data_IF_659895793492
#
_entry.id   IF_659895793492
#
_cell.length_a   1.000
_cell.length_b   1.000
_cell.length_c   1.000
_cell.angle_alpha   90.00
_cell.angle_beta   90.00
_cell.angle_gamma   90.00
#
_symmetry.space_group_name_H-M   'P 1'
#
loop_
_entity.id
_entity.type
_entity.pdbx_description
1 polymer ?
#
# COMPACT_ATOMS: atom_id res chain seq x y z
N UNK A 1 62.55 25.30 43.79
CA UNK A 1 62.00 24.28 43.21
C UNK A 1 60.99 25.02 43.05
N UNK A 2 60.33 24.94 41.64
CA UNK A 2 59.31 25.53 41.16
C UNK A 2 58.54 24.09 40.67
N UNK A 3 56.96 24.17 40.98
CA UNK A 3 56.39 22.95 40.48
C UNK A 3 55.48 23.58 39.95
N UNK A 4 55.94 23.48 38.58
CA UNK A 4 54.81 23.87 36.83
C UNK A 4 53.57 22.42 37.28
N UNK A 5 52.17 22.89 37.65
CA UNK A 5 50.81 22.72 36.76
C UNK A 5 50.87 22.59 35.86
N UNK A 6 50.65 21.61 35.30
CA UNK A 6 50.01 21.73 33.85
C UNK A 6 48.25 21.12 33.66
N UNK A 7 48.11 22.33 33.71
CA UNK A 7 46.49 22.37 33.54
C UNK A 7 46.16 21.42 32.20
N UNK A 8 46.28 20.11 32.31
CA UNK A 8 45.11 19.77 30.77
C UNK A 8 43.53 20.18 30.42
N UNK A 9 43.48 20.51 29.62
CA UNK A 9 42.20 21.21 29.53
C UNK A 9 41.73 19.73 28.63
N UNK A 10 40.96 18.69 29.01
CA UNK A 10 40.33 17.94 28.18
C UNK A 10 39.05 18.69 27.58
N UNK A 11 39.10 19.67 26.30
CA UNK A 11 38.65 19.60 25.42
C UNK A 11 37.39 18.54 24.87
N UNK A 12 36.46 18.07 25.34
CA UNK A 12 35.75 17.41 24.42
C UNK A 12 35.33 17.77 23.10
N UNK A 13 36.11 17.52 22.17
CA UNK A 13 35.91 17.46 20.84
C UNK A 13 34.82 16.82 20.69
N UNK A 14 33.54 17.28 19.95
CA UNK A 14 32.81 16.57 19.10
C UNK A 14 33.30 16.13 17.84
N UNK A 15 32.81 15.57 17.25
CA UNK A 15 34.13 14.14 16.65
C UNK A 15 34.02 15.06 15.28
N UNK A 16 34.89 16.27 14.91
CA UNK A 16 34.70 16.93 13.84
C UNK A 16 34.87 16.59 12.33
N UNK A 17 34.83 14.92 12.59
CA UNK A 17 34.57 14.00 11.05
C UNK A 17 33.15 14.18 11.02
N UNK A 18 31.92 13.82 11.28
CA UNK A 18 30.85 14.11 10.72
C UNK A 18 29.79 15.10 10.60
N UNK A 19 30.68 16.13 10.49
CA UNK A 19 30.03 17.48 10.04
C UNK A 19 30.83 17.89 8.62
N UNK A 20 32.23 17.65 8.78
CA UNK A 20 33.33 17.45 7.55
C UNK A 20 32.39 16.50 6.63
N UNK A 21 32.08 15.40 6.78
CA UNK A 21 31.89 14.24 6.31
C UNK A 21 30.14 14.58 5.77
N UNK A 22 29.29 15.10 6.85
CA UNK A 22 27.81 15.95 6.12
C UNK A 22 28.12 16.91 5.10
N UNK A 23 28.99 17.97 5.22
CA UNK A 23 29.41 18.97 4.39
C UNK A 23 29.56 18.37 3.02
N UNK A 24 30.08 17.93 3.04
CA UNK A 24 30.73 16.56 1.85
C UNK A 24 29.86 15.85 1.17
N UNK A 25 28.30 15.48 1.44
CA UNK A 25 27.38 14.81 1.64
C UNK A 25 26.60 15.66 0.84
N UNK A 26 26.66 17.05 1.21
CA UNK A 26 25.58 18.27 0.79
C UNK A 26 25.99 18.32 -0.57
N UNK A 27 27.49 18.22 -0.68
CA UNK A 27 28.06 19.10 -1.80
C UNK A 27 27.93 18.25 -3.12
N UNK A 28 28.13 17.02 -2.87
CA UNK A 28 28.18 15.69 -3.83
C UNK A 28 27.04 15.67 -4.27
N UNK A 29 26.16 15.83 -5.85
CA UNK A 29 25.18 15.37 -6.31
C UNK A 29 24.86 14.03 -6.38
N UNK A 30 25.62 13.64 -6.43
CA UNK A 30 25.31 11.63 -5.80
C UNK A 30 24.18 11.57 -4.89
N UNK A 31 24.65 12.05 -4.02
CA UNK A 31 23.46 11.78 -2.88
C UNK A 31 22.10 12.93 -3.13
N UNK A 32 21.15 12.36 -2.39
CA UNK A 32 19.58 13.15 -1.60
C UNK A 32 19.56 12.65 -0.50
N UNK A 33 19.69 14.24 0.45
CA UNK A 33 19.65 14.51 1.64
C UNK A 33 18.76 14.98 2.42
N UNK A 34 18.66 14.77 3.53
CA UNK A 34 17.40 16.03 4.40
C UNK A 34 17.82 16.16 5.83
N UNK A 35 17.63 17.68 6.00
CA UNK A 35 18.02 17.64 7.69
C UNK A 35 17.18 17.93 8.60
N UNK A 36 17.19 17.62 10.34
CA UNK A 36 16.18 17.92 10.98
C UNK A 36 16.70 18.45 12.18
N UNK A 37 16.03 19.03 12.89
CA UNK A 37 16.23 19.89 14.35
C UNK A 37 15.32 19.52 15.20
N UNK A 38 15.14 18.89 16.59
CA UNK A 38 14.67 18.57 17.44
C UNK A 38 14.92 19.08 18.78
N UNK A 39 14.04 18.71 19.80
CA UNK A 39 14.16 18.79 20.91
C UNK A 39 14.95 17.35 21.31
N UNK A 40 15.06 16.32 20.79
CA UNK A 40 15.75 15.50 20.67
C UNK A 40 15.78 14.22 19.61
N UNK A 41 17.29 13.74 19.83
CA UNK A 41 17.40 13.03 18.44
C UNK A 41 16.28 12.07 17.43
N UNK A 42 15.44 11.94 18.25
CA UNK A 42 14.44 10.87 17.52
C UNK A 42 13.66 11.75 16.82
N UNK A 43 13.27 12.90 17.29
CA UNK A 43 12.58 14.14 16.57
C UNK A 43 13.31 14.77 15.61
N UNK A 44 14.42 15.45 15.75
CA UNK A 44 15.25 15.59 14.30
C UNK A 44 15.91 14.48 13.62
N UNK A 45 15.51 13.32 14.21
CA UNK A 45 15.51 12.21 12.80
C UNK A 45 14.13 11.62 12.38
N UNK A 46 12.79 12.04 13.04
CA UNK A 46 11.67 12.02 11.95
C UNK A 46 11.88 13.28 11.27
N UNK A 47 12.40 14.59 11.18
CA UNK A 47 12.16 15.30 10.79
C UNK A 47 13.34 15.25 9.39
N UNK A 48 14.40 14.65 9.21
CA UNK A 48 15.31 14.82 8.67
C UNK A 48 15.01 13.71 7.90
N UNK A 49 14.17 12.51 8.31
CA UNK A 49 13.33 11.38 7.29
C UNK A 49 12.32 12.32 6.49
N UNK A 50 11.18 13.15 7.14
CA UNK A 50 10.16 13.74 6.31
C UNK A 50 10.63 14.58 5.29
N UNK A 51 12.10 15.35 5.09
CA UNK A 51 12.50 16.40 4.40
C UNK A 51 13.68 15.81 3.16
N UNK A 52 14.02 14.45 3.28
CA UNK A 52 14.62 13.56 2.72
C UNK A 52 13.60 13.17 1.63
N UNK A 53 12.32 12.13 2.38
CA UNK A 53 11.01 11.84 1.42
C UNK A 53 10.53 12.65 0.71
N UNK A 54 10.74 14.14 1.41
CA UNK A 54 9.39 15.13 0.29
C UNK A 54 10.71 16.06 -1.03
N UNK A 55 11.97 15.42 -0.68
CA UNK A 55 12.64 15.81 -1.97
C UNK A 55 12.71 14.57 -3.22
N UNK A 56 12.34 13.13 -2.66
CA UNK A 56 11.83 12.44 -3.30
C UNK A 56 11.04 12.32 -3.80
N UNK A 57 9.66 12.55 -3.08
CA UNK A 57 8.13 13.14 -3.76
C UNK A 57 7.74 13.88 -4.95
N UNK A 58 8.88 14.95 -4.89
CA UNK A 58 8.47 15.90 -5.73
C UNK A 58 8.71 15.34 -7.19
N UNK A 59 9.56 14.43 -7.18
CA UNK A 59 9.50 13.91 -8.76
C UNK A 59 8.08 12.99 -8.81
N UNK A 60 7.99 12.26 -7.77
CA UNK A 60 6.78 11.26 -8.14
C UNK A 60 5.64 11.85 -8.32
N UNK A 61 5.17 13.47 -7.61
CA UNK A 61 4.39 13.80 -7.30
C UNK A 61 3.55 14.56 -8.63
N UNK A 62 4.50 15.06 -9.66
CA UNK A 62 4.40 15.74 -10.69
C UNK A 62 4.09 14.14 -11.95
N UNK A 63 4.62 13.16 -11.77
CA UNK A 63 4.24 12.57 -12.83
C UNK A 63 2.67 11.88 -12.58
N UNK A 64 2.26 11.62 -11.72
CA UNK A 64 0.56 11.81 -11.04
C UNK A 64 -0.02 12.89 -11.50
N UNK A 65 0.19 14.15 -11.21
CA UNK A 65 -0.63 15.44 -12.29
C UNK A 65 -1.15 15.03 -13.38
N UNK A 66 0.32 14.69 -14.60
CA UNK A 66 -0.32 14.19 -15.42
C UNK A 66 -1.05 12.88 -15.93
N UNK A 67 -0.89 11.98 -15.29
CA UNK A 67 -2.04 11.19 -15.25
C UNK A 67 -3.16 11.03 -15.10
N UNK A 68 -3.37 11.99 -13.96
CA UNK A 68 -4.69 12.50 -13.60
C UNK A 68 -5.36 13.52 -14.48
N UNK A 69 -4.46 14.24 -14.83
CA UNK A 69 -5.34 14.87 -16.50
C UNK A 69 -5.56 14.01 -17.92
N UNK A 70 -4.93 12.91 -17.81
CA UNK A 70 -5.53 12.43 -18.85
C UNK A 70 -6.48 11.29 -18.32
N UNK A 71 -6.69 11.26 -17.17
CA UNK A 71 -7.90 9.87 -16.59
C UNK A 71 -9.04 10.78 -16.35
N UNK A 72 -9.11 12.25 -16.38
CA UNK A 72 -10.38 13.07 -15.96
C UNK A 72 -11.15 13.30 -17.12
N UNK A 73 -10.72 13.07 -18.58
CA UNK A 73 -11.30 12.98 -19.57
C UNK A 73 -11.97 11.46 -19.96
N UNK A 74 -11.99 10.48 -19.44
CA UNK A 74 -12.75 9.24 -19.62
C UNK A 74 -13.77 9.46 -18.09
N UNK A 75 -15.14 9.67 -18.78
CA UNK A 75 -16.19 9.58 -17.65
C UNK A 75 -15.96 8.08 -16.98
N UNK A 76 -15.79 7.89 -15.77
CA UNK A 76 -15.94 6.60 -15.13
C UNK A 76 -15.75 6.51 -13.39
N UNK A 77 -16.45 5.61 -12.93
CA UNK A 77 -16.93 5.85 -11.29
C UNK A 77 -15.51 5.38 -10.81
N UNK A 78 -14.67 6.27 -10.95
CA UNK A 78 -12.92 6.04 -10.35
C UNK A 78 -12.58 6.77 -8.95
N UNK A 79 -14.20 7.38 -8.65
CA UNK A 79 -13.56 8.47 -7.69
C UNK A 79 -13.28 7.96 -6.32
N UNK A 80 -13.17 6.14 -6.23
CA UNK A 80 -12.82 5.88 -5.25
C UNK A 80 -11.57 5.69 -4.62
N UNK A 81 -10.62 5.34 -5.89
CA UNK A 81 -8.93 4.91 -6.00
C UNK A 81 -8.28 6.34 -6.41
N UNK A 82 -8.68 7.54 -6.81
CA UNK A 82 -8.20 9.17 -6.33
C UNK A 82 -8.35 9.62 -5.83
N UNK A 83 -9.01 9.62 -4.82
CA UNK A 83 -9.00 10.22 -2.98
C UNK A 83 -7.57 9.26 -2.35
N UNK A 84 -7.43 7.95 -3.01
CA UNK A 84 -6.27 7.65 -2.01
C UNK A 84 -5.20 7.37 -2.68
N UNK A 85 -5.10 7.85 -4.29
CA UNK A 85 -3.63 8.36 -4.09
C UNK A 85 -2.49 9.31 -4.00
N UNK A 86 -2.61 10.35 -3.21
CA UNK A 86 -2.25 11.14 -2.85
C UNK A 86 -1.63 10.61 -1.19
N UNK A 87 -2.71 9.87 -1.16
CA UNK A 87 -1.82 9.29 0.48
C UNK A 87 -1.23 8.37 0.56
N UNK A 88 -1.36 6.98 -1.03
CA UNK A 88 -0.64 6.44 -1.28
C UNK A 88 0.78 6.93 -1.47
N UNK A 89 1.02 8.11 -2.47
CA UNK A 89 2.26 8.29 -2.70
C UNK A 89 3.21 8.84 -1.72
N UNK A 90 2.45 9.42 -0.99
CA UNK A 90 2.97 9.67 0.47
C UNK A 90 3.30 9.03 1.46
N UNK A 91 2.83 8.07 1.74
CA UNK A 91 2.83 6.27 2.47
C UNK A 91 4.05 5.92 1.62
N UNK A 92 3.92 5.61 0.30
CA UNK A 92 4.91 4.49 -0.47
C UNK A 92 6.86 4.93 0.01
N UNK A 93 6.40 6.22 0.01
CA UNK A 93 8.23 6.54 0.23
C UNK A 93 9.06 6.13 0.91
N UNK A 94 8.59 5.78 2.29
CA UNK A 94 8.89 5.15 3.63
C UNK A 94 10.25 4.51 2.74
N UNK A 95 11.23 5.18 3.04
CA UNK A 95 12.42 3.83 2.41
C UNK A 95 13.52 3.88 3.79
N UNK A 96 13.00 2.34 4.26
CA UNK A 96 13.92 2.29 5.27
C UNK A 96 15.29 1.85 5.10
N UNK A 97 15.75 1.93 3.85
CA UNK A 97 17.53 2.07 4.18
C UNK A 97 18.38 3.19 3.29
N UNK A 98 17.98 4.47 4.07
CA UNK A 98 18.72 5.67 4.43
C UNK A 98 19.51 5.82 5.71
N UNK A 99 20.74 6.04 5.45
CA UNK A 99 21.73 6.29 6.25
C UNK A 99 21.52 7.44 7.07
N UNK A 100 21.83 7.66 7.84
CA UNK A 100 21.52 8.29 9.32
C UNK A 100 22.81 9.22 9.96
N UNK A 101 23.43 10.07 10.38
CA UNK A 101 24.43 10.98 10.98
C UNK A 101 23.37 11.71 11.99
N UNK A 102 24.19 12.06 12.99
CA UNK A 102 23.75 12.22 14.42
C UNK A 102 24.76 13.51 14.64
N UNK A 103 24.57 15.16 13.95
CA UNK A 103 25.48 16.02 14.01
C UNK A 103 25.30 17.21 15.01
N UNK A 104 24.37 16.84 15.64
CA UNK A 104 24.38 17.36 17.17
C UNK A 104 23.41 16.18 17.80
N UNK A 105 24.27 16.61 19.45
CA UNK A 105 22.79 15.76 20.43
C UNK A 105 22.29 16.82 21.57
N UNK A 106 21.25 16.38 22.26
CA UNK A 106 20.51 17.49 23.53
C UNK A 106 19.47 18.19 22.72
N UNK A 107 19.24 19.33 23.68
CA UNK A 107 18.14 20.18 23.40
C UNK A 107 17.87 20.80 22.23
N UNK A 108 18.97 20.68 21.20
CA UNK A 108 19.07 21.03 20.04
C UNK A 108 19.66 20.59 19.12
N UNK A 109 19.05 19.14 19.27
CA UNK A 109 19.17 17.55 18.03
C UNK A 109 19.54 18.43 16.94
N UNK A 110 20.52 17.77 16.17
CA UNK A 110 20.74 18.10 14.62
C UNK A 110 20.78 16.85 13.87
N UNK A 111 20.32 16.06 13.08
CA UNK A 111 20.41 14.55 12.43
C UNK A 111 20.19 15.04 10.99
N UNK A 112 21.18 14.56 10.13
CA UNK A 112 21.29 14.29 8.67
C UNK A 112 20.93 12.77 8.10
N UNK A 113 19.98 12.96 7.26
CA UNK A 113 19.41 11.31 6.66
C UNK A 113 19.89 11.71 5.03
N UNK A 114 20.43 10.88 5.19
CA UNK A 114 21.05 10.73 3.26
C UNK A 114 20.68 9.35 2.53
N UNK A 115 20.70 9.20 0.95
CA UNK A 115 20.77 8.23 -0.10
C UNK A 115 21.07 8.49 -1.09
N UNK A 116 21.99 7.09 -1.24
CA UNK A 116 23.01 7.10 -2.49
C UNK A 116 22.36 7.04 -3.85
N UNK A 117 22.01 7.90 -4.59
CA UNK A 117 20.96 8.04 -5.91
C UNK A 117 21.09 6.67 -6.75
N UNK A 118 22.13 5.95 -6.73
CA UNK A 118 22.33 4.21 -7.32
C UNK A 118 21.62 3.88 -6.54
N UNK A 119 21.70 3.67 -5.27
CA UNK A 119 20.80 2.95 -3.86
C UNK A 119 19.38 2.84 -4.44
N UNK A 120 19.31 4.48 -4.65
CA UNK A 120 17.50 4.78 -4.79
C UNK A 120 17.07 4.24 -6.57
N UNK A 121 17.73 3.80 -7.05
CA UNK A 121 17.60 2.95 -8.64
C UNK A 121 17.53 1.72 -8.59
N UNK A 122 18.30 1.18 -7.30
CA UNK A 122 18.61 -0.08 -7.32
C UNK A 122 17.09 -0.71 -6.13
N UNK A 123 16.27 -0.04 -5.79
CA UNK A 123 15.06 -0.05 -4.89
C UNK A 123 14.00 0.25 -5.95
N UNK A 124 14.27 0.93 -6.35
CA UNK A 124 13.00 1.30 -7.80
C UNK A 124 13.18 0.00 -8.41
N UNK A 125 14.29 -0.21 -9.55
CA UNK A 125 14.67 -1.31 -10.41
C UNK A 125 13.76 -2.43 -9.61
N UNK A 126 14.28 -2.95 -8.16
CA UNK A 126 13.44 -4.15 -7.14
C UNK A 126 11.83 -4.11 -7.57
N UNK A 127 11.19 -2.66 -7.31
CA UNK A 127 10.14 -2.70 -7.13
C UNK A 127 9.35 -2.52 -8.63
N UNK A 128 9.81 -2.22 -9.37
CA UNK A 128 9.63 -2.87 -10.90
C UNK A 128 9.27 -4.48 -11.03
N UNK A 129 10.55 -4.75 -11.04
CA UNK A 129 10.30 -6.31 -10.89
C UNK A 129 9.11 -7.28 -10.14
N UNK A 130 9.48 -6.50 -8.91
CA UNK A 130 8.13 -7.07 -7.86
C UNK A 130 6.53 -7.06 -8.28
N UNK A 131 6.48 -5.92 -9.04
CA UNK A 131 5.15 -5.41 -9.52
C UNK A 131 4.70 -6.17 -10.67
N UNK A 132 5.43 -6.24 -11.39
CA UNK A 132 5.35 -7.51 -12.51
C UNK A 132 4.89 -8.80 -12.55
N UNK A 133 6.18 -9.45 -11.11
CA UNK A 133 5.52 -10.88 -10.75
C UNK A 133 4.18 -10.76 -9.99
N UNK A 134 3.87 -9.66 -9.37
CA UNK A 134 2.26 -9.59 -8.68
C UNK A 134 1.56 -9.45 -9.67
N UNK A 135 1.38 -8.32 -10.37
CA UNK A 135 0.52 -8.28 -11.97
C UNK A 135 0.53 -9.88 -12.82
N UNK A 136 1.51 -10.75 -12.55
CA UNK A 136 1.16 -12.16 -13.27
C UNK A 136 0.63 -12.65 -12.40
N UNK A 137 1.35 -13.04 -10.98
CA UNK A 137 0.08 -13.92 -9.94
C UNK A 137 -1.09 -13.45 -10.29
N UNK A 138 -1.71 -12.02 -10.20
CA UNK A 138 -2.83 -11.43 -10.04
C UNK A 138 -3.77 -12.19 -11.29
N UNK A 139 -3.30 -11.68 -12.47
CA UNK A 139 -3.48 -12.33 -13.67
C UNK A 139 -3.67 -14.22 -14.03
N UNK A 140 -2.93 -14.80 -13.32
CA UNK A 140 -3.06 -16.41 -12.76
C UNK A 140 -4.08 -16.47 -11.80
N UNK A 141 -4.34 -15.95 -10.80
CA UNK A 141 -5.39 -16.07 -10.20
C UNK A 141 -6.65 -15.88 -10.68
N UNK A 142 -7.18 -14.64 -11.24
CA UNK A 142 -8.04 -14.56 -11.98
C UNK A 142 -8.53 -15.47 -12.92
N UNK A 143 -7.71 -15.87 -13.32
CA UNK A 143 -7.61 -17.02 -14.63
C UNK A 143 -7.97 -18.60 -14.43
N UNK A 144 -7.74 -18.56 -12.43
CA UNK A 144 -7.94 -20.04 -11.86
C UNK A 144 -9.38 -19.99 -11.22
N UNK A 145 -10.14 -18.49 -10.62
CA UNK A 145 -11.15 -17.83 -10.48
C UNK A 145 -10.68 -17.46 -8.87
N UNK A 146 -9.71 -17.40 -8.56
CA UNK A 146 -8.83 -17.17 -7.00
C UNK A 146 -9.25 -15.39 -6.80
N UNK A 147 -9.78 -15.29 -6.56
CA UNK A 147 -10.53 -14.16 -6.28
C UNK A 147 -9.98 -13.14 -5.24
N UNK A 148 -9.71 -13.42 -4.12
CA UNK A 148 -9.12 -13.03 -3.33
C UNK A 148 -7.42 -12.65 -3.88
N UNK A 149 -7.01 -13.47 -4.03
CA UNK A 149 -5.49 -13.56 -4.39
C UNK A 149 -5.20 -12.53 -5.54
N UNK A 150 -6.26 -12.82 -6.65
CA UNK A 150 -6.19 -11.45 -7.90
C UNK A 150 -6.29 -10.32 -7.25
N UNK A 151 -6.93 -10.32 -6.17
CA UNK A 151 -7.45 -8.68 -5.86
C UNK A 151 -6.38 -7.84 -5.21
N UNK A 152 -6.12 -9.19 -4.03
CA UNK A 152 -4.02 -8.88 -3.11
C UNK A 152 -3.49 -8.32 -4.15
N UNK A 153 -2.62 -9.65 -5.06
CA UNK A 153 -1.84 -9.48 -6.39
C UNK A 153 -2.07 -7.98 -6.68
N UNK A 154 -3.06 -7.60 -7.05
CA UNK A 154 -3.22 -6.63 -8.05
C UNK A 154 -2.97 -5.02 -7.27
N UNK A 155 -3.59 -5.36 -6.28
CA UNK A 155 -3.71 -4.07 -5.31
C UNK A 155 -1.81 -4.06 -4.88
N UNK A 156 -1.53 -5.32 -4.06
CA UNK A 156 0.14 -5.15 -3.62
C UNK A 156 0.96 -4.01 -5.21
N UNK A 157 0.95 -4.66 -6.24
CA UNK A 157 1.25 -4.03 -8.06
C UNK A 157 1.36 -2.43 -7.29
N UNK A 158 -0.27 -2.28 -7.67
CA UNK A 158 -0.51 -0.75 -7.21
C UNK A 158 0.17 0.16 -6.31
N UNK A 159 0.14 -0.69 -4.67
CA UNK A 159 1.15 0.12 -3.81
C UNK A 159 2.13 0.54 -4.28
N UNK A 160 3.19 -0.91 -4.90
CA UNK A 160 4.36 -0.59 -5.23
C UNK A 160 4.51 0.48 -6.19
N UNK A 161 3.64 0.55 -7.53
CA UNK A 161 3.53 0.88 -8.49
C UNK A 161 3.58 2.60 -7.80
N UNK A 162 2.79 2.79 -7.36
CA UNK A 162 2.39 4.33 -6.76
C UNK A 162 3.82 4.85 -5.92
N UNK A 163 4.65 3.85 -5.83
CA UNK A 163 5.92 4.65 -4.84
C UNK A 163 6.81 4.41 -6.01
N UNK A 164 6.88 4.54 -7.29
CA UNK A 164 7.76 4.51 -8.20
C UNK A 164 8.30 5.87 -8.75
N UNK A 165 9.19 6.43 -9.47
CA UNK A 165 9.63 7.71 -9.74
C UNK A 165 8.64 8.02 -10.54
N UNK A 166 8.78 7.01 -11.63
CA UNK A 166 7.89 7.34 -12.71
C UNK A 166 6.87 6.01 -13.29
N UNK A 167 5.62 6.34 -12.29
CA UNK A 167 5.03 5.12 -12.18
C UNK A 167 4.14 4.72 -13.98
N UNK A 168 4.07 6.07 -14.73
CA UNK A 168 3.78 6.10 -15.86
C UNK A 168 4.52 5.39 -17.16
N UNK A 169 5.54 5.26 -16.88
CA UNK A 169 6.46 4.28 -17.78
C UNK A 169 6.36 3.03 -17.45
N UNK A 170 6.24 2.22 -16.35
CA UNK A 170 5.61 0.91 -16.53
C UNK A 170 4.18 0.61 -17.35
N UNK A 171 4.30 -0.01 -18.51
CA UNK A 171 3.54 -0.41 -19.44
C UNK A 171 3.30 -1.81 -19.40
N UNK A 172 2.38 -2.37 -20.10
CA UNK A 172 1.92 -3.77 -20.94
C UNK A 172 2.44 -4.00 -22.26
N UNK A 173 2.82 -4.96 -22.66
CA UNK A 173 3.33 -5.41 -23.61
C UNK A 173 2.17 -4.48 -24.81
N UNK A 174 1.46 -4.19 -24.67
CA UNK A 174 0.34 -4.13 -25.95
C UNK A 174 0.10 -2.08 -25.18
N UNK A 175 1.15 -1.32 -24.81
CA UNK A 175 1.86 -0.29 -24.33
C UNK A 175 0.60 0.61 -23.51
N UNK A 176 -0.60 -0.20 -22.69
CA UNK A 176 -0.91 0.20 -21.76
C UNK A 176 -0.43 0.83 -20.43
N UNK A 177 -0.51 1.69 -19.63
CA UNK A 177 0.10 1.97 -18.76
C UNK A 177 -0.54 1.25 -17.33
N UNK A 178 0.19 0.22 -17.03
CA UNK A 178 -0.31 -0.30 -15.60
C UNK A 178 -0.58 0.80 -14.34
N UNK A 179 -0.37 1.25 -14.37
CA UNK A 179 -0.73 2.95 -13.31
C UNK A 179 -2.41 2.95 -13.37
N UNK A 180 -3.35 2.85 -15.09
CA UNK A 180 -4.58 2.90 -15.56
C UNK A 180 -5.19 1.36 -15.28
N UNK A 181 -3.99 0.09 -15.97
CA UNK A 181 -4.92 -0.86 -15.95
C UNK A 181 -5.19 -1.63 -14.66
N UNK A 182 -4.51 -1.54 -13.54
CA UNK A 182 -4.47 -2.21 -12.64
C UNK A 182 -5.56 -1.62 -11.47
N UNK A 183 -6.00 -0.42 -11.16
CA UNK A 183 -7.48 0.20 -11.11
C UNK A 183 -8.53 -0.29 -11.49
N UNK A 184 -8.69 -0.28 -13.38
CA UNK A 184 -9.65 -1.19 -14.04
C UNK A 184 -9.90 -2.53 -13.31
N UNK A 185 -8.71 -3.54 -13.58
CA UNK A 185 -8.82 -4.52 -13.07
C UNK A 185 -9.39 -5.12 -12.12
N UNK A 186 -9.29 -4.13 -10.54
CA UNK A 186 -9.72 -4.54 -9.63
C UNK A 186 -11.09 -4.19 -9.50
N UNK A 187 -11.77 -2.70 -10.19
CA UNK A 187 -12.93 -2.67 -10.18
C UNK A 187 -13.73 -3.96 -10.88
N UNK A 188 -12.81 -4.22 -12.26
CA UNK A 188 -13.20 -4.84 -13.00
C UNK A 188 -13.63 -6.79 -12.38
N UNK A 189 -13.36 -7.13 -11.59
CA UNK A 189 -12.86 -8.30 -10.76
C UNK A 189 -14.11 -7.74 -10.01
N UNK A 190 -14.48 -7.15 -8.71
CA UNK A 190 -15.75 -7.03 -8.17
C UNK A 190 -16.82 -6.75 -8.91
N UNK A 191 -17.01 -6.01 -10.28
CA UNK A 191 -17.70 -6.47 -11.02
C UNK A 191 -18.38 -7.66 -12.00
N UNK A 192 -17.77 -8.48 -12.09
CA UNK A 192 -17.33 -9.45 -12.44
C UNK A 192 -17.57 -10.77 -11.81
N UNK A 193 -18.60 -10.34 -10.21
CA UNK A 193 -18.83 -11.05 -9.43
C UNK A 193 -19.93 -11.66 -9.27
N UNK A 194 -20.87 -12.30 -9.20
CA UNK A 194 -22.18 -12.91 -9.16
C UNK A 194 -22.83 -13.59 -7.76
N UNK A 195 -24.00 -13.25 -7.34
CA UNK A 195 -23.91 -14.18 -5.67
C UNK A 195 -25.54 -14.80 -6.40
N UNK A 196 -25.56 -16.08 -5.86
CA UNK A 196 -26.98 -16.25 -5.76
C UNK A 196 -27.70 -17.17 -5.30
N UNK A 197 -28.70 -17.17 -4.27
CA UNK A 197 -29.33 -18.47 -3.60
C UNK A 197 -29.43 -19.47 -4.46
N UNK A 198 -29.06 -20.35 -3.88
CA UNK A 198 -29.43 -22.20 -4.51
C UNK A 198 -30.58 -22.38 -3.88
N UNK A 199 -31.06 -22.65 -2.75
CA UNK A 199 -31.78 -23.31 -1.38
C UNK A 199 -31.75 -22.85 -0.30
N UNK A 200 -32.43 -23.00 0.78
CA UNK A 200 -32.67 -22.88 2.09
C UNK A 200 -32.87 -24.08 2.64
N UNK A 201 -32.49 -24.50 3.79
CA UNK A 201 -32.92 -25.49 4.96
C UNK A 201 -32.75 -24.97 6.62
N UNK A 202 -34.31 -25.22 6.98
CA UNK A 202 -34.24 -24.12 8.02
C UNK A 202 -33.59 -22.48 7.83
N UNK A 203 -32.77 -22.36 8.48
CA UNK A 203 -32.10 -20.75 8.93
C UNK A 203 -30.83 -21.07 8.22
N UNK A 204 -30.55 -21.92 7.40
CA UNK A 204 -29.40 -21.96 6.27
C UNK A 204 -29.49 -21.86 4.99
N UNK A 205 -29.03 -20.90 4.14
CA UNK A 205 -29.21 -20.17 3.58
C UNK A 205 -27.91 -21.11 2.32
N UNK A 206 -28.04 -21.44 1.19
CA UNK A 206 -27.14 -22.18 0.32
C UNK A 206 -26.76 -21.14 -0.71
N UNK A 207 -25.29 -20.74 -1.35
CA UNK A 207 -25.37 -19.51 -1.82
C UNK A 207 -24.26 -20.53 -3.29
N UNK A 208 -24.24 -19.69 -4.12
CA UNK A 208 -23.64 -20.05 -5.61
C UNK A 208 -22.88 -18.48 -5.56
N UNK A 209 -21.53 -18.35 -5.82
CA UNK A 209 -21.04 -17.41 -6.07
C UNK A 209 -19.93 -17.65 -7.51
N UNK A 210 -20.08 -16.66 -8.24
CA UNK A 210 -19.60 -16.70 -9.64
C UNK A 210 -18.50 -16.14 -9.70
N UNK A 211 -17.04 -15.94 -10.23
CA UNK A 211 -16.70 -14.81 -11.21
C UNK A 211 -16.31 -15.51 -12.89
N UNK A 212 -17.06 -14.20 -13.17
CA UNK A 212 -17.13 -14.41 -14.65
C UNK A 212 -17.80 -15.74 -15.33
N UNK A 213 -18.83 -16.10 -14.46
CA UNK A 213 -19.05 -17.49 -15.01
C UNK A 213 -18.52 -18.82 -14.50
N UNK A 214 -17.31 -18.70 -13.86
CA UNK A 214 -16.81 -19.64 -13.34
C UNK A 214 -17.16 -19.54 -11.59
N UNK A 215 -16.92 -21.22 -10.71
CA UNK A 215 -17.00 -21.02 -9.36
C UNK A 215 -16.18 -20.24 -9.04
N UNK A 216 -16.31 -19.15 -7.76
CA UNK A 216 -15.30 -18.42 -7.37
C UNK A 216 -14.74 -19.03 -6.39
N UNK A 217 -13.75 -18.72 -6.37
CA UNK A 217 -12.33 -20.06 -5.45
C UNK A 217 -11.43 -18.95 -4.01
N UNK A 218 -11.34 -19.50 -3.26
CA UNK A 218 -10.82 -18.24 -1.95
C UNK A 218 -11.71 -16.81 -1.73
N UNK A 219 -12.38 -16.15 -1.82
CA UNK A 219 -13.43 -15.07 -1.51
C UNK A 219 -13.78 -15.26 -0.11
N UNK A 220 -13.46 -13.90 0.84
CA UNK A 220 -14.16 -13.73 2.37
C UNK A 220 -15.23 -12.60 1.70
N UNK A 221 -16.42 -12.90 2.67
CA UNK A 221 -17.61 -12.39 2.32
C UNK A 221 -17.79 -11.78 4.23
N UNK A 222 -18.74 -10.66 4.37
CA UNK A 222 -19.80 -10.76 5.44
C UNK A 222 -21.23 -11.16 5.13
N UNK A 223 -21.92 -11.20 5.63
CA UNK A 223 -23.46 -11.05 5.51
C UNK A 223 -23.97 -10.64 6.83
N UNK A 224 -25.20 -10.00 6.34
CA UNK A 224 -26.35 -9.65 7.54
C UNK A 224 -27.23 -10.41 7.84
N UNK A 225 -27.29 -11.10 9.13
CA UNK A 225 -28.17 -12.90 9.88
C UNK A 225 -29.49 -11.96 9.90
N UNK A 226 -29.82 -10.89 10.01
CA UNK A 226 -30.96 -10.25 10.08
C UNK A 226 -31.61 -9.47 11.16
N UNK A 227 -30.43 -9.57 12.01
CA UNK A 227 -29.76 -8.80 13.91
C UNK A 227 -28.48 -7.88 13.30
N UNK A 228 -27.39 -8.69 12.70
CA UNK A 228 -25.86 -7.91 12.80
C UNK A 228 -25.20 -8.62 11.81
N UNK A 229 -23.95 -8.08 11.52
CA UNK A 229 -23.07 -8.69 10.28
C UNK A 229 -22.36 -9.26 11.27
N UNK A 230 -21.96 -10.72 10.33
CA UNK A 230 -21.23 -11.83 10.29
C UNK A 230 -20.12 -11.91 9.66
N UNK A 231 -18.87 -12.81 9.73
CA UNK A 231 -18.01 -13.42 8.79
C UNK A 231 -19.11 -14.14 8.36
N UNK A 232 -18.63 -14.08 7.02
CA UNK A 232 -19.03 -15.68 6.04
C UNK A 232 -18.18 -16.84 5.63
N UNK A 233 -18.59 -18.06 6.15
CA UNK A 233 -17.63 -19.48 6.21
C UNK A 233 -16.45 -19.18 4.88
N UNK A 234 -15.97 -18.06 4.40
CA UNK A 234 -15.36 -18.28 2.76
C UNK A 234 -16.45 -19.41 1.59
N UNK A 235 -16.01 -18.87 0.71
CA UNK A 235 -16.47 -19.75 -0.69
C UNK A 235 -15.25 -20.78 -1.17
N UNK A 236 -15.70 -22.10 -1.40
CA UNK A 236 -15.50 -23.00 -2.10
C UNK A 236 -15.84 -23.76 -3.24
N UNK A 237 -14.95 -23.78 -4.17
CA UNK A 237 -15.54 -23.83 -5.21
C UNK A 237 -16.78 -23.34 -5.92
N UNK A 238 -17.02 -22.38 -5.61
CA UNK A 238 -18.27 -21.26 -6.00
C UNK A 238 -19.34 -21.54 -5.19
N UNK A 239 -19.10 -22.19 -3.64
CA UNK A 239 -20.63 -22.52 -3.01
C UNK A 239 -19.91 -21.72 -1.54
N UNK A 240 -21.30 -21.68 -0.75
CA UNK A 240 -20.97 -21.43 0.88
C UNK A 240 -22.37 -21.43 1.31
N UNK A 241 -22.61 -21.28 2.13
CA UNK A 241 -23.71 -21.31 3.08
C UNK A 241 -23.45 -20.44 4.45
N UNK A 242 -25.03 -19.76 4.82
CA UNK A 242 -24.94 -18.51 5.51
C UNK A 242 -26.02 -19.09 6.41
N UNK A 243 -25.79 -18.68 7.89
CA UNK A 243 -26.88 -18.70 9.04
C UNK A 243 -27.73 -17.73 9.65
N UNK A 244 -29.17 -17.77 9.06
CA UNK A 244 -29.99 -15.89 9.65
C UNK A 244 -30.15 -16.82 11.19
N UNK A 245 -30.49 -15.18 11.44
CA UNK A 245 -31.07 -15.53 12.81
C UNK A 245 -32.33 -16.01 12.79
N UNK A 246 -32.62 -17.15 13.80
CA UNK A 246 -33.92 -17.54 14.20
C UNK A 246 -35.58 -16.46 13.56
N UNK A 247 -36.02 -17.08 12.53
CA UNK A 247 -36.65 -16.12 12.12
C UNK A 247 -37.13 -15.06 11.01
N UNK A 248 -35.94 -14.81 11.14
CA UNK A 248 -34.98 -13.39 9.90
C UNK A 248 -34.79 -13.64 9.07
N UNK A 249 -35.05 -15.30 7.99
CA UNK A 249 -35.70 -15.44 6.70
C UNK A 249 -36.62 -14.38 6.44
N UNK A 250 -36.58 -13.08 6.40
CA UNK A 250 -36.96 -12.12 5.94
C UNK A 250 -36.64 -12.12 4.79
N UNK A 251 -37.57 -10.84 3.70
CA UNK A 251 -37.55 -11.11 2.12
C UNK A 251 -36.24 -10.36 1.59
N UNK A 252 -35.13 -10.16 2.20
CA UNK A 252 -33.51 -9.56 2.00
C UNK A 252 -32.92 -10.21 2.56
N UNK A 253 -31.45 -10.88 1.86
CA UNK A 253 -30.19 -11.45 2.11
C UNK A 253 -29.12 -10.08 1.86
N UNK A 254 -28.31 -9.98 2.84
CA UNK A 254 -27.47 -8.80 2.41
C UNK A 254 -26.28 -9.51 2.70
N UNK A 255 -25.50 -9.59 1.70
CA UNK A 255 -23.96 -9.81 1.45
C UNK A 255 -23.34 -8.62 0.97
N UNK A 256 -21.74 -8.77 1.56
CA UNK A 256 -20.60 -7.39 1.50
C UNK A 256 -19.69 -8.48 0.90
N UNK A 257 -18.89 -8.43 0.26
CA UNK A 257 -17.16 -8.39 -0.35
C UNK A 257 -16.92 -7.38 0.29
N UNK A 258 -15.62 -7.46 1.09
CA UNK A 258 -14.87 -6.29 1.50
C UNK A 258 -13.26 -7.13 2.31
N UNK A 259 -12.50 -6.00 1.41
CA UNK A 259 -11.07 -6.68 1.19
C UNK A 259 -10.08 -5.39 1.77
N UNK A 260 -9.66 -5.86 2.85
CA UNK A 260 -8.83 -4.86 3.92
C UNK A 260 -7.22 -5.16 3.89
N UNK A 261 -6.69 -5.82 2.54
CA UNK A 261 -4.99 -6.22 2.08
C UNK A 261 -4.24 -6.31 3.39
N UNK A 262 -4.59 -6.24 4.27
CA UNK A 262 -3.73 -6.16 5.62
C UNK A 262 -3.84 -7.69 5.92
N UNK A 263 -2.14 -8.00 6.51
CA UNK A 263 -1.89 -9.08 7.25
C UNK A 263 -1.49 -10.34 6.84
N UNK A 264 -1.48 -10.46 5.34
CA UNK A 264 -0.85 -12.06 4.95
C UNK A 264 0.76 -11.60 5.07
N UNK A 265 1.19 -12.84 5.73
CA UNK A 265 2.63 -13.91 5.39
C UNK A 265 3.30 -13.55 4.55
N UNK A 266 2.67 -13.57 3.57
CA UNK A 266 3.30 -13.38 2.25
C UNK A 266 3.88 -12.43 1.80
N UNK A 267 3.14 -11.12 2.59
CA UNK A 267 3.90 -9.82 2.28
C UNK A 267 5.09 -9.65 2.89
N UNK A 268 6.25 -9.01 1.98
CA UNK A 268 7.70 -8.80 1.88
C UNK A 268 7.61 -7.67 2.69
N UNK A 269 8.89 -7.39 3.45
CA UNK A 269 8.52 -6.07 4.63
C UNK A 269 8.38 -4.97 4.52
N UNK A 270 9.07 -4.21 3.09
CA UNK A 270 8.80 -2.93 2.51
C UNK A 270 7.52 -2.90 2.23
N UNK A 271 6.82 -3.76 1.73
CA UNK A 271 5.46 -3.70 1.33
C UNK A 271 4.47 -3.30 2.30
N UNK A 272 4.97 -4.40 3.65
CA UNK A 272 4.49 -4.46 4.83
C UNK A 272 4.40 -3.22 5.86
N UNK A 273 5.73 -2.36 5.52
CA UNK A 273 5.90 -1.26 5.86
C UNK A 273 5.22 0.53 5.79
N UNK A 274 4.98 0.16 3.83
CA UNK A 274 4.15 0.54 3.14
C UNK A 274 2.70 0.62 3.18
N UNK A 275 1.78 -0.31 3.52
CA UNK A 275 0.48 -1.19 4.15
C UNK A 275 0.41 -0.84 5.54
N UNK A 276 1.38 -0.35 6.42
CA UNK A 276 0.93 -0.45 7.62
C UNK A 276 0.90 1.43 7.78
N UNK A 277 1.53 2.43 6.85
CA UNK A 277 1.21 3.57 6.65
C UNK A 277 -0.06 4.15 6.11
N UNK A 278 -0.50 3.22 5.13
CA UNK A 278 -1.93 3.44 4.70
C UNK A 278 -2.73 3.58 5.26
N UNK A 279 -3.82 4.15 5.22
CA UNK A 279 -4.83 4.52 6.01
C UNK A 279 -5.94 3.87 4.81
N UNK A 280 -6.09 2.78 4.43
CA UNK A 280 -6.63 1.90 3.21
C UNK A 280 -8.22 1.64 3.50
N UNK A 281 -8.93 2.50 3.22
CA UNK A 281 -10.64 1.91 2.81
C UNK A 281 -10.28 0.64 1.93
N UNK A 282 -11.29 -0.41 2.72
CA UNK A 282 -11.38 -1.97 1.95
C UNK A 282 -12.16 -1.51 0.43
N UNK A 283 -11.90 -2.18 -0.02
CA UNK A 283 -12.97 -2.24 -1.65
C UNK A 283 -14.06 -3.39 -1.10
N UNK A 284 -15.35 -2.35 -1.36
CA UNK A 284 -16.67 -3.42 -1.18
C UNK A 284 -17.62 -3.30 -2.16
N UNK A 285 -17.87 -4.42 -2.34
CA UNK A 285 -19.33 -4.53 -3.06
C UNK A 285 -20.24 -5.05 -1.91
N UNK A 286 -21.47 -4.47 -2.36
CA UNK A 286 -22.76 -4.83 -1.60
C UNK A 286 -23.68 -5.68 -2.42
N UNK A 287 -24.04 -7.12 -2.16
CA UNK A 287 -25.15 -8.09 -2.69
C UNK A 287 -26.76 -7.97 -1.82
N UNK A 288 -27.62 -7.75 -2.63
CA UNK A 288 -29.00 -7.85 -2.09
C UNK A 288 -30.00 -8.86 -2.39
N UNK A 289 -30.01 -9.88 -2.30
CA UNK A 289 -30.73 -10.57 -2.82
C UNK A 289 -32.62 -10.73 -2.45
N UNK A 290 -33.58 -10.73 -2.93
CA UNK A 290 -34.96 -10.92 -2.47
C UNK A 290 -35.22 -11.93 -3.21
N UNK A 291 -36.01 -12.65 -1.82
CA UNK A 291 -36.93 -14.37 -1.92
C UNK A 291 -37.94 -14.01 -2.75
N UNK A 292 -37.49 -14.87 -4.28
CA UNK A 292 -38.71 -14.82 -4.87
C UNK A 292 -39.25 -16.19 -4.19
N UNK A 293 -40.62 -15.44 -3.83
CA UNK A 293 -42.13 -16.42 -3.38
C UNK A 293 -41.81 -17.92 -4.85
#
# INVERSE_FOLDING_TARGET
MKALLFFLAVMLGAPAGSAQEWEAIKADGAYIWGEGWGGSVEEADRQALAALTSRISVVVTNDFRQVEEQVLSSEGDGHYLRTSHRSIVHSCLTLSNTHRTVLKKGRKAHVGRWIHRDELERIFTGRKARILEYEQAALLAEQSGRVDEALRCHYWAYVLLCSLQRPSELREPDGGMLLNRIPERLNAILEDLSVGMTGHDGDVVSLRILFRGMPARGMDFSYFDGSRWLAGPGVRDGISSIVMAPGALAETILLRVEYAYRGDSMMDAELRDMMDALDLKPLKKSFIFFRTL
#
